data_IF_935672157183
#
_entry.id   IF_935672157183
#
_cell.length_a   1.000
_cell.length_b   1.000
_cell.length_c   1.000
_cell.angle_alpha   90.00
_cell.angle_beta   90.00
_cell.angle_gamma   90.00
#
_symmetry.space_group_name_H-M   'P 1'
#
loop_
_entity.id
_entity.type
_entity.pdbx_description
1 polymer ?
#
# COMPACT_ATOMS: atom_id res chain seq x y z
N UNK A 1 -12.48 -174.43 50.40
CA UNK A 1 -12.46 -173.68 49.24
C UNK A 1 -12.43 -172.49 49.88
N UNK A 2 -12.03 -172.06 50.72
CA UNK A 2 -12.36 -170.12 51.29
C UNK A 2 -11.38 -169.51 51.47
N UNK A 3 -10.07 -169.91 51.47
CA UNK A 3 -8.58 -168.87 51.30
C UNK A 3 -8.46 -168.18 49.92
N UNK A 4 -9.11 -168.94 48.96
CA UNK A 4 -8.88 -168.43 47.60
C UNK A 4 -10.12 -166.96 46.96
N UNK A 5 -11.16 -167.03 47.46
CA UNK A 5 -12.26 -166.13 47.80
C UNK A 5 -11.52 -165.03 48.14
N UNK A 6 -11.13 -164.93 49.62
CA UNK A 6 -10.29 -163.70 50.48
C UNK A 6 -9.18 -162.87 49.49
N UNK A 7 -8.53 -163.87 48.86
CA UNK A 7 -7.46 -163.28 47.70
C UNK A 7 -7.92 -162.52 46.35
N UNK A 8 -9.22 -162.81 45.91
CA UNK A 8 -9.80 -162.80 45.04
C UNK A 8 -10.71 -161.51 45.49
N UNK A 9 -11.09 -161.27 46.13
CA UNK A 9 -11.75 -159.99 46.81
C UNK A 9 -10.66 -158.63 46.72
N UNK A 10 -9.55 -159.27 47.70
CA UNK A 10 -8.46 -158.39 47.74
C UNK A 10 -8.02 -157.77 46.87
N UNK A 11 -7.57 -158.75 45.79
CA UNK A 11 -7.36 -158.44 43.94
C UNK A 11 -7.97 -157.54 43.53
N UNK A 12 -9.53 -157.52 43.70
CA UNK A 12 -10.74 -156.57 43.02
C UNK A 12 -10.27 -155.63 43.35
N UNK A 13 -10.38 -155.41 44.81
CA UNK A 13 -10.59 -153.85 45.81
C UNK A 13 -9.26 -153.81 45.98
N UNK A 14 -7.95 -154.09 45.30
CA UNK A 14 -6.42 -153.40 45.07
C UNK A 14 -6.85 -152.76 43.42
N UNK A 15 -7.55 -153.48 42.38
CA UNK A 15 -7.95 -153.37 40.98
C UNK A 15 -8.50 -152.36 40.78
N UNK A 16 -9.73 -151.69 42.03
CA UNK A 16 -10.39 -151.02 41.73
C UNK A 16 -10.31 -149.53 42.52
N UNK A 17 -8.96 -150.26 43.83
CA UNK A 17 -8.46 -148.76 44.46
C UNK A 17 -7.43 -148.35 43.10
N UNK A 18 -6.81 -148.90 42.00
CA UNK A 18 -5.92 -148.79 41.07
C UNK A 18 -6.85 -147.90 40.36
N UNK A 19 -7.46 -148.61 39.60
CA UNK A 19 -8.39 -147.60 38.74
C UNK A 19 -8.96 -146.32 39.20
N UNK A 20 -9.36 -146.04 40.70
CA UNK A 20 -9.96 -144.74 41.00
C UNK A 20 -8.63 -144.28 41.62
N UNK A 21 -7.18 -144.78 41.48
CA UNK A 21 -5.99 -144.23 41.78
C UNK A 21 -5.76 -143.29 40.08
N UNK A 22 -5.39 -144.14 39.45
CA UNK A 22 -5.64 -143.95 37.83
C UNK A 22 -6.41 -142.62 37.43
N UNK A 23 -7.77 -142.43 37.59
CA UNK A 23 -8.99 -142.01 37.12
C UNK A 23 -8.65 -140.57 38.64
N UNK A 24 -7.57 -140.66 39.54
CA UNK A 24 -7.67 -139.19 40.24
C UNK A 24 -6.56 -138.38 39.95
N UNK A 25 -5.52 -139.70 39.17
CA UNK A 25 -3.90 -139.31 39.16
C UNK A 25 -4.37 -138.34 37.41
N UNK A 26 -5.20 -138.48 36.74
CA UNK A 26 -5.66 -138.36 35.29
C UNK A 26 -6.56 -136.83 35.88
N UNK A 27 -7.53 -136.70 36.11
CA UNK A 27 -7.84 -135.30 36.90
C UNK A 27 -7.38 -134.26 37.60
N UNK A 28 -6.74 -135.03 38.42
CA UNK A 28 -5.37 -134.01 39.16
C UNK A 28 -4.33 -133.18 37.83
N UNK A 29 -3.92 -134.09 36.43
CA UNK A 29 -2.93 -133.96 35.35
C UNK A 29 -3.88 -132.93 34.96
N UNK A 30 -5.03 -133.16 34.27
CA UNK A 30 -6.20 -132.37 34.08
C UNK A 30 -6.50 -130.96 34.40
N UNK A 31 -6.65 -131.03 35.76
CA UNK A 31 -7.13 -129.61 36.62
C UNK A 31 -5.44 -128.56 36.91
N UNK A 32 -4.51 -129.30 37.00
CA UNK A 32 -3.13 -128.47 36.58
C UNK A 32 -3.47 -128.63 35.17
N UNK A 33 -3.23 -128.75 34.82
CA UNK A 33 -2.85 -128.47 32.52
C UNK A 33 -4.22 -126.63 32.40
N UNK A 34 -5.31 -126.75 33.24
CA UNK A 34 -6.38 -125.79 33.01
C UNK A 34 -6.03 -124.92 34.19
N UNK A 35 -5.74 -125.34 35.48
CA UNK A 35 -4.73 -124.52 36.02
C UNK A 35 -3.89 -123.36 35.59
N UNK A 36 -2.98 -123.90 35.02
CA UNK A 36 -1.74 -123.04 34.37
C UNK A 36 -2.14 -122.38 32.95
N UNK A 37 -3.39 -122.85 32.09
CA UNK A 37 -3.84 -122.44 31.46
C UNK A 37 -4.93 -120.48 31.77
N UNK A 38 -5.58 -121.09 32.78
CA UNK A 38 -6.08 -119.95 33.91
C UNK A 38 -5.39 -119.12 33.87
N UNK A 39 -4.32 -119.45 34.36
CA UNK A 39 -3.09 -118.71 34.98
C UNK A 39 -2.58 -117.97 34.10
N UNK A 40 -2.16 -118.38 32.57
CA UNK A 40 -1.34 -117.40 31.41
C UNK A 40 -2.80 -116.58 31.24
N UNK A 41 -2.99 -117.04 30.68
CA UNK A 41 -4.63 -116.02 30.45
C UNK A 41 -4.82 -114.88 32.02
N UNK A 42 -4.88 -115.05 32.73
CA UNK A 42 -5.05 -113.94 33.81
C UNK A 42 -3.67 -112.87 33.65
N UNK A 43 -2.50 -113.49 33.87
CA UNK A 43 -1.25 -113.13 33.62
C UNK A 43 -1.53 -112.17 31.88
N UNK A 44 -1.87 -112.75 30.70
CA UNK A 44 -2.10 -111.93 29.69
C UNK A 44 -3.13 -110.82 29.71
N UNK A 45 -4.08 -110.71 30.65
CA UNK A 45 -5.02 -110.19 30.83
C UNK A 45 -4.50 -108.56 31.97
N UNK A 46 -4.25 -109.44 33.08
CA UNK A 46 -2.91 -108.27 33.82
C UNK A 46 -2.21 -107.57 32.84
N UNK A 47 -1.44 -108.12 32.36
CA UNK A 47 -0.71 -107.16 31.74
C UNK A 47 -1.14 -106.15 30.44
N UNK A 48 -2.10 -106.60 29.59
CA UNK A 48 -3.30 -105.56 29.14
C UNK A 48 -3.91 -104.55 29.72
N UNK A 49 -4.48 -104.88 30.90
CA UNK A 49 -4.71 -103.97 31.81
C UNK A 49 -3.94 -102.70 32.27
N UNK A 50 -2.78 -103.40 32.87
CA UNK A 50 -1.80 -102.55 32.98
C UNK A 50 -0.87 -101.50 32.15
N UNK A 51 -1.27 -101.85 30.55
CA UNK A 51 -0.87 -101.18 29.07
C UNK A 51 -1.73 -100.45 29.08
N UNK A 52 -3.02 -100.49 29.43
CA UNK A 52 -4.10 -99.80 28.61
C UNK A 52 -4.58 -98.70 30.11
N UNK A 53 -3.84 -99.04 31.40
CA UNK A 53 -3.99 -98.46 32.69
C UNK A 53 -2.37 -97.18 32.57
N UNK A 54 -1.21 -97.20 31.64
CA UNK A 54 -0.14 -96.91 31.50
C UNK A 54 -0.74 -95.27 30.13
N UNK A 55 -1.22 -95.82 29.15
CA UNK A 55 -1.92 -95.41 28.14
C UNK A 55 -2.78 -94.66 28.69
N UNK A 56 -3.96 -94.84 29.47
CA UNK A 56 -4.82 -93.33 30.24
C UNK A 56 -4.43 -92.44 30.91
N UNK A 57 -3.10 -92.68 31.39
CA UNK A 57 -2.09 -91.94 32.83
C UNK A 57 -1.35 -91.20 31.33
N UNK A 58 -1.11 -91.44 30.38
CA UNK A 58 -0.43 -90.74 29.33
C UNK A 58 -1.22 -89.65 28.26
N UNK A 59 -2.29 -90.23 28.05
CA UNK A 59 -3.14 -89.72 27.24
C UNK A 59 -3.73 -88.02 28.60
N UNK A 60 -4.19 -88.61 29.57
CA UNK A 60 -4.44 -87.78 30.72
C UNK A 60 -3.40 -86.41 30.40
N UNK A 61 -2.09 -86.93 31.00
CA UNK A 61 -1.19 -85.67 30.72
C UNK A 61 -1.18 -84.99 29.41
N UNK A 62 -1.10 -85.52 28.21
CA UNK A 62 -1.21 -85.25 26.85
C UNK A 62 -2.53 -84.35 27.05
N UNK A 63 -3.48 -84.53 27.91
CA UNK A 63 -4.94 -83.67 27.51
C UNK A 63 -4.57 -82.31 28.47
N UNK A 64 -3.89 -82.92 29.36
CA UNK A 64 -3.55 -81.53 30.39
C UNK A 64 -2.77 -80.17 29.68
N UNK A 65 -1.81 -80.92 29.07
CA UNK A 65 -0.72 -80.46 28.55
C UNK A 65 -1.10 -79.24 26.77
N UNK A 66 -2.15 -79.80 26.17
CA UNK A 66 -2.67 -79.74 24.59
C UNK A 66 -3.94 -78.33 25.49
N UNK A 67 -4.59 -78.83 26.74
CA UNK A 67 -5.55 -77.85 27.12
C UNK A 67 -4.91 -76.38 27.71
N UNK A 68 -3.64 -76.65 28.26
CA UNK A 68 -2.77 -75.59 28.98
C UNK A 68 -2.76 -74.38 27.53
N UNK A 69 -1.90 -75.72 26.70
CA UNK A 69 -1.41 -74.92 25.38
C UNK A 69 -2.32 -73.93 24.88
N UNK A 70 -3.64 -74.87 24.69
CA UNK A 70 -5.16 -74.28 24.47
C UNK A 70 -5.13 -72.89 25.00
N UNK A 71 -5.53 -72.97 25.92
CA UNK A 71 -5.31 -71.54 27.15
C UNK A 71 -4.53 -70.48 26.98
N UNK A 72 -3.35 -70.68 26.38
CA UNK A 72 -2.18 -70.03 26.48
C UNK A 72 -2.66 -69.34 25.16
N UNK A 73 -2.54 -70.01 24.05
CA UNK A 73 -3.29 -69.69 22.79
C UNK A 73 -4.32 -68.38 22.88
N UNK A 74 -5.56 -69.07 23.40
CA UNK A 74 -6.35 -68.11 23.60
C UNK A 74 -6.75 -66.56 24.13
N UNK A 75 -5.33 -67.10 25.44
CA UNK A 75 -5.00 -65.62 26.07
C UNK A 75 -4.34 -64.92 25.46
N UNK A 76 -3.29 -65.33 24.47
CA UNK A 76 -2.45 -64.69 23.04
C UNK A 76 -3.48 -64.26 21.89
N UNK A 77 -4.52 -64.41 21.85
CA UNK A 77 -5.39 -63.88 20.67
C UNK A 77 -6.22 -63.38 21.24
N UNK A 78 -6.57 -63.26 22.52
CA UNK A 78 -7.40 -61.79 23.39
C UNK A 78 -6.54 -60.65 23.66
N UNK A 79 -5.00 -60.75 23.77
CA UNK A 79 -4.32 -60.05 24.35
C UNK A 79 -4.39 -58.92 22.55
N UNK A 80 -4.31 -59.98 21.87
CA UNK A 80 -3.79 -59.32 19.91
C UNK A 80 -5.09 -58.74 20.16
N UNK A 81 -6.01 -58.87 19.66
CA UNK A 81 -7.34 -58.16 20.15
C UNK A 81 -7.71 -57.18 20.64
N UNK A 82 -7.70 -57.43 21.78
CA UNK A 82 -7.54 -55.57 22.11
C UNK A 82 -6.45 -54.91 21.80
N UNK A 83 -5.15 -55.19 21.47
CA UNK A 83 -4.17 -54.30 21.01
C UNK A 83 -4.87 -53.90 19.50
N UNK A 84 -5.70 -55.06 18.98
CA UNK A 84 -6.02 -54.43 17.81
C UNK A 84 -7.31 -53.29 17.37
N UNK A 85 -7.95 -53.35 18.24
CA UNK A 85 -9.40 -52.49 19.03
C UNK A 85 -8.48 -50.93 19.16
N UNK A 86 -7.33 -51.17 20.14
CA UNK A 86 -6.58 -50.10 20.47
C UNK A 86 -5.68 -49.09 19.25
N UNK A 87 -5.24 -50.01 18.51
CA UNK A 87 -4.77 -49.57 17.17
C UNK A 87 -5.34 -48.89 16.34
N UNK A 88 -6.83 -49.62 16.06
CA UNK A 88 -8.02 -49.04 15.03
C UNK A 88 -8.32 -47.80 15.91
N UNK A 89 -8.40 -47.78 17.17
CA UNK A 89 -8.81 -46.38 17.93
C UNK A 89 -7.67 -45.01 17.43
N UNK A 90 -6.86 -45.43 17.66
CA UNK A 90 -5.56 -44.26 17.66
C UNK A 90 -5.51 -44.48 15.98
N UNK A 91 -5.44 -45.22 14.79
CA UNK A 91 -5.90 -44.69 13.61
C UNK A 91 -6.57 -43.94 13.71
N UNK A 92 -8.30 -44.06 13.92
CA UNK A 92 -8.85 -42.97 13.57
C UNK A 92 -8.82 -42.03 14.33
N UNK A 93 -8.33 -41.77 15.69
CA UNK A 93 -8.17 -40.55 16.11
C UNK A 93 -6.99 -39.74 15.17
N UNK A 94 -6.24 -40.74 14.83
CA UNK A 94 -4.79 -39.80 13.71
C UNK A 94 -5.95 -39.29 12.25
N UNK A 95 -7.02 -39.89 11.82
CA UNK A 95 -7.39 -39.85 10.72
C UNK A 95 -8.33 -37.99 10.99
N UNK A 96 -9.18 -38.45 12.37
CA UNK A 96 -9.42 -36.93 12.56
C UNK A 96 -8.72 -35.58 12.88
N UNK A 97 -7.52 -35.81 13.05
CA UNK A 97 -6.68 -34.57 13.15
C UNK A 97 -5.68 -34.80 12.02
N UNK A 98 -5.78 -35.41 11.24
CA UNK A 98 -4.84 -35.45 9.88
C UNK A 98 -6.19 -34.84 9.09
N UNK A 99 -7.24 -35.00 8.89
CA UNK A 99 -8.47 -33.83 8.82
C UNK A 99 -8.55 -32.49 9.04
N UNK A 100 -8.49 -32.38 10.38
CA UNK A 100 -8.60 -31.52 11.31
C UNK A 100 -7.21 -29.85 10.43
N UNK A 101 -6.06 -30.70 10.47
CA UNK A 101 -4.29 -30.49 9.97
C UNK A 101 -4.65 -30.05 8.69
N UNK A 102 -5.84 -30.63 7.52
CA UNK A 102 -5.97 -30.37 6.22
C UNK A 102 -6.39 -28.77 6.19
N UNK A 103 -8.08 -29.01 7.19
CA UNK A 103 -9.17 -27.84 7.16
C UNK A 103 -8.24 -26.54 7.82
N UNK A 104 -7.46 -26.65 8.49
CA UNK A 104 -6.70 -25.54 9.31
C UNK A 104 -5.30 -25.03 8.50
N UNK A 105 -4.67 -26.21 7.58
CA UNK A 105 -3.59 -25.54 6.32
C UNK A 105 -4.31 -25.03 5.31
N UNK A 106 -6.04 -25.08 4.89
CA UNK A 106 -6.54 -24.69 3.70
C UNK A 106 -6.97 -23.04 4.13
N UNK A 107 -7.50 -23.25 5.18
CA UNK A 107 -7.75 -21.50 5.90
C UNK A 107 -6.62 -20.37 5.87
N UNK A 108 -5.23 -21.18 5.91
CA UNK A 108 -4.08 -20.34 6.15
C UNK A 108 -3.74 -19.89 4.93
N UNK A 109 -3.89 -20.74 4.15
CA UNK A 109 -3.90 -20.86 2.50
C UNK A 109 -4.12 -19.70 2.14
N UNK A 110 -5.56 -19.75 1.64
CA UNK A 110 -7.00 -18.73 1.84
C UNK A 110 -6.87 -17.19 2.12
N UNK A 111 -6.40 -17.20 3.52
CA UNK A 111 -5.82 -15.99 4.01
C UNK A 111 -4.68 -15.31 3.49
N UNK A 112 -3.27 -16.35 3.25
CA UNK A 112 -2.53 -16.33 2.50
C UNK A 112 -2.90 -15.01 1.36
N UNK A 113 -3.63 -15.98 0.25
CA UNK A 113 -4.07 -15.31 -0.98
C UNK A 113 -4.54 -13.94 -0.40
N UNK A 114 -5.36 -13.89 0.47
CA UNK A 114 -6.39 -12.48 0.54
C UNK A 114 -5.23 -12.01 0.68
N UNK A 115 -4.23 -11.66 1.55
CA UNK A 115 -3.44 -11.28 2.52
C UNK A 115 -2.51 -10.61 1.10
N UNK A 116 -2.13 -11.24 0.28
CA UNK A 116 -0.98 -11.41 -1.03
C UNK A 116 -2.47 -9.91 -2.00
N UNK A 117 -3.18 -10.31 -2.32
CA UNK A 117 -3.81 -9.27 -3.62
C UNK A 117 -3.96 -7.83 -2.29
N UNK A 118 -4.60 -7.71 -1.20
CA UNK A 118 -4.79 -6.87 -0.40
C UNK A 118 -3.57 -5.75 -0.72
N UNK A 119 -2.15 -6.68 -0.67
CA UNK A 119 -0.96 -6.06 -0.23
C UNK A 119 -0.67 -5.47 -2.06
N UNK A 120 -0.89 -6.38 -3.24
CA UNK A 120 -0.59 -6.09 -4.57
C UNK A 120 -1.57 -4.80 -5.07
N UNK A 121 -2.52 -4.54 -4.45
CA UNK A 121 -3.42 -3.70 -4.41
C UNK A 121 -3.15 -2.13 -3.94
N UNK A 122 -2.44 -2.15 -2.30
CA UNK A 122 -2.29 -1.47 -1.84
C UNK A 122 -0.67 -0.66 -2.29
N UNK A 123 0.27 -1.59 -3.40
CA UNK A 123 1.16 -1.27 -3.80
C UNK A 123 1.18 -0.74 -5.18
N UNK A 124 -0.13 -1.15 -5.79
CA UNK A 124 -0.60 -0.12 -7.08
C UNK A 124 -1.07 0.88 -6.54
N UNK A 125 -1.75 1.39 -5.93
CA UNK A 125 -2.34 2.70 -5.10
C UNK A 125 -1.24 3.13 -4.65
N UNK A 126 -0.45 2.75 -4.17
CA UNK A 126 1.13 3.88 -3.94
C UNK A 126 1.89 3.82 -5.36
N UNK A 127 2.11 3.18 -5.70
CA UNK A 127 2.85 3.23 -7.50
C UNK A 127 1.94 4.48 -8.15
N UNK A 128 0.61 4.52 -8.32
CA UNK A 128 0.08 5.67 -8.72
C UNK A 128 -0.17 7.05 -7.93
N UNK A 129 0.01 7.26 -6.71
CA UNK A 129 -0.03 7.95 -5.59
C UNK A 129 1.63 8.70 -6.11
N UNK A 130 2.59 7.59 -6.26
CA UNK A 130 4.12 8.49 -6.47
C UNK A 130 4.01 8.77 -7.87
N UNK A 131 3.45 8.31 -8.62
CA UNK A 131 3.23 9.21 -10.16
C UNK A 131 2.54 10.45 -10.01
N UNK A 132 1.35 10.70 -9.57
CA UNK A 132 0.82 11.78 -9.41
C UNK A 132 1.85 12.84 -8.47
N UNK A 133 2.00 12.42 -7.49
CA UNK A 133 3.50 13.67 -6.52
C UNK A 133 4.22 13.80 -7.53
N UNK A 134 4.83 13.26 -8.64
CA UNK A 134 5.89 13.41 -9.60
C UNK A 134 5.01 14.55 -9.89
N UNK A 135 3.71 13.98 -11.03
CA UNK A 135 4.01 15.22 -11.88
C UNK A 135 3.41 16.49 -11.34
N UNK A 136 2.97 16.94 -9.72
CA UNK A 136 2.33 17.89 -8.73
C UNK A 136 3.98 18.40 -8.66
N UNK A 137 4.85 17.79 -8.71
CA UNK A 137 6.24 18.30 -8.18
C UNK A 137 6.72 19.58 -9.58
N UNK A 138 6.37 18.16 -10.67
CA UNK A 138 6.75 19.32 -12.08
C UNK A 138 6.07 20.29 -12.32
N UNK A 139 4.92 20.00 -11.95
CA UNK A 139 3.85 21.48 -12.27
C UNK A 139 4.17 22.49 -10.98
N UNK A 140 4.83 22.31 -10.35
CA UNK A 140 4.88 23.31 -9.08
C UNK A 140 6.63 24.22 -9.21
N UNK A 141 7.24 23.60 -9.78
CA UNK A 141 8.18 24.06 -10.59
C UNK A 141 7.93 25.00 -11.55
N UNK A 142 7.49 24.70 -12.57
CA UNK A 142 7.01 25.12 -13.72
C UNK A 142 5.94 26.74 -12.77
N UNK A 143 5.45 26.36 -11.80
CA UNK A 143 4.41 28.21 -11.82
C UNK A 143 5.36 28.83 -10.92
N UNK A 144 6.73 28.34 -9.88
CA UNK A 144 7.49 28.81 -9.25
C UNK A 144 8.57 29.43 -10.29
N UNK A 145 8.78 28.68 -11.24
CA UNK A 145 9.55 29.55 -12.65
C UNK A 145 9.05 30.74 -13.23
N UNK A 146 7.43 30.90 -13.84
CA UNK A 146 6.63 31.19 -13.65
C UNK A 146 6.39 32.88 -12.76
N UNK A 147 6.42 32.56 -11.65
CA UNK A 147 6.32 33.68 -10.54
C UNK A 147 8.11 34.28 -10.54
N UNK A 148 8.78 33.89 -10.10
CA UNK A 148 10.06 34.08 -10.61
C UNK A 148 9.69 35.07 -11.92
N UNK A 149 9.91 34.76 -12.86
CA UNK A 149 9.66 35.85 -14.64
C UNK A 149 8.82 36.83 -14.17
N UNK A 150 7.35 36.69 -13.32
CA UNK A 150 6.74 38.04 -12.34
C UNK A 150 6.95 38.55 -11.78
N UNK A 151 8.18 38.32 -11.19
CA UNK A 151 8.54 39.54 -9.79
C UNK A 151 9.83 40.29 -10.97
N UNK A 152 10.87 39.30 -11.79
CA UNK A 152 11.70 40.24 -12.61
C UNK A 152 10.74 41.48 -13.32
N UNK A 153 9.58 41.13 -13.77
CA UNK A 153 8.77 42.26 -14.30
C UNK A 153 8.21 43.17 -13.80
N UNK A 154 7.68 42.76 -12.44
CA UNK A 154 7.54 43.77 -11.51
C UNK A 154 8.45 44.92 -11.30
N UNK A 155 10.01 44.39 -10.76
CA UNK A 155 10.89 44.98 -10.25
C UNK A 155 11.15 45.78 -11.62
N UNK A 156 11.11 45.41 -12.66
CA UNK A 156 11.25 46.42 -14.19
C UNK A 156 10.22 47.65 -14.27
N UNK A 157 9.29 47.20 -14.50
CA UNK A 157 8.59 48.19 -14.04
C UNK A 157 8.03 49.34 -12.93
N UNK A 158 8.31 48.57 -12.00
CA UNK A 158 8.84 49.88 -10.57
C UNK A 158 9.80 50.88 -10.84
N UNK A 159 10.98 50.12 -11.83
CA UNK A 159 12.10 51.08 -11.94
C UNK A 159 11.70 51.86 -13.06
N UNK A 160 11.02 51.65 -14.40
CA UNK A 160 10.46 52.43 -14.93
C UNK A 160 9.59 53.49 -14.52
N UNK A 161 8.80 52.89 -13.84
CA UNK A 161 8.10 54.12 -12.74
C UNK A 161 8.46 55.28 -12.16
N UNK A 162 9.79 54.84 -11.48
CA UNK A 162 10.53 55.63 -11.05
C UNK A 162 11.26 56.71 -11.80
N UNK A 163 11.43 56.27 -12.87
CA UNK A 163 12.47 56.55 -14.13
C UNK A 163 11.20 58.14 -14.74
N UNK A 164 9.97 57.55 -15.12
CA UNK A 164 9.35 58.32 -15.63
C UNK A 164 9.07 59.35 -14.42
N UNK A 165 8.78 59.04 -13.22
CA UNK A 165 8.45 60.51 -11.94
C UNK A 165 9.04 61.30 -11.96
N UNK A 166 10.38 60.60 -12.33
CA UNK A 166 11.47 61.86 -12.24
C UNK A 166 12.02 62.39 -13.54
N UNK A 167 11.11 62.24 -14.88
CA UNK A 167 11.29 63.07 -15.97
C UNK A 167 9.84 63.82 -15.95
N UNK A 168 9.11 63.31 -15.41
CA UNK A 168 8.00 64.26 -15.57
C UNK A 168 8.02 65.46 -14.33
N UNK A 169 8.67 65.21 -13.37
CA UNK A 169 9.04 66.48 -11.84
C UNK A 169 10.09 67.15 -12.69
N UNK A 170 10.99 66.60 -13.24
CA UNK A 170 11.59 67.98 -14.46
C UNK A 170 11.25 68.10 -15.35
N UNK A 171 10.13 67.75 -16.04
CA UNK A 171 9.21 68.89 -16.61
C UNK A 171 8.48 69.71 -16.40
N UNK A 172 7.73 69.40 -15.47
CA UNK A 172 7.04 69.86 -14.23
C UNK A 172 7.52 71.21 -14.06
N UNK A 173 8.94 71.08 -13.14
CA UNK A 173 10.01 72.50 -13.37
C UNK A 173 10.44 73.32 -14.19
N UNK A 174 10.77 72.60 -15.64
CA UNK A 174 10.85 73.11 -16.50
C UNK A 174 9.39 74.70 -16.92
N UNK A 175 8.28 73.23 -16.74
CA UNK A 175 7.16 74.42 -16.69
C UNK A 175 6.98 75.66 -16.06
N UNK A 176 7.36 75.34 -14.88
CA UNK A 176 6.97 76.51 -13.79
C UNK A 176 8.38 77.98 -14.48
N UNK A 177 9.87 77.17 -14.72
CA UNK A 177 10.58 78.13 -15.38
C UNK A 177 10.30 79.18 -16.39
N UNK A 178 9.43 78.23 -17.08
CA UNK A 178 9.10 78.86 -19.05
C UNK A 178 7.68 79.71 -18.21
N UNK A 179 7.17 79.57 -17.37
CA UNK A 179 5.98 80.38 -17.33
C UNK A 179 6.71 81.41 -16.25
N UNK A 180 7.55 81.28 -15.41
CA UNK A 180 8.21 82.61 -14.92
C UNK A 180 8.38 83.59 -15.91
N UNK A 181 9.17 83.01 -16.54
CA UNK A 181 9.99 84.03 -18.13
C UNK A 181 8.76 84.53 -19.14
N UNK A 182 7.75 83.53 -18.91
CA UNK A 182 7.08 84.47 -19.79
C UNK A 182 6.24 85.87 -19.02
N UNK A 183 5.61 85.49 -18.10
CA UNK A 183 5.50 86.69 -17.02
C UNK A 183 6.13 87.95 -16.95
N UNK A 184 7.66 87.45 -17.02
CA UNK A 184 8.71 88.73 -17.25
C UNK A 184 8.44 89.05 -18.38
N UNK A 185 8.35 88.74 -19.77
CA UNK A 185 8.32 89.03 -20.82
C UNK A 185 7.15 90.06 -20.88
N UNK A 186 5.86 89.26 -20.43
CA UNK A 186 4.75 90.08 -21.00
C UNK A 186 4.71 91.28 -19.93
N UNK A 187 5.34 91.80 -18.75
CA UNK A 187 5.56 92.66 -18.34
C UNK A 187 5.98 93.70 -18.86
N UNK A 188 7.55 92.98 -19.62
CA UNK A 188 8.19 94.23 -20.28
C UNK A 188 7.72 94.38 -21.40
N UNK A 189 6.60 93.61 -22.04
CA UNK A 189 5.68 94.14 -23.36
C UNK A 189 5.08 95.30 -23.14
N UNK A 190 4.52 94.88 -21.85
CA UNK A 190 3.38 96.04 -21.21
C UNK A 190 4.05 97.24 -21.18
N UNK A 191 5.67 97.25 -20.42
CA UNK A 191 6.01 98.27 -19.98
C UNK A 191 6.30 99.47 -21.72
N UNK A 192 7.42 98.21 -22.36
CA UNK A 192 7.43 98.82 -23.77
C UNK A 192 6.52 99.91 -24.35
N UNK A 193 5.01 99.11 -24.59
CA UNK A 193 3.60 99.62 -24.84
C UNK A 193 3.40 100.75 -24.24
N UNK A 194 3.53 100.62 -22.84
CA UNK A 194 3.50 101.97 -22.46
C UNK A 194 4.41 103.40 -22.92
N UNK A 195 5.47 102.83 -22.79
CA UNK A 195 6.82 103.74 -24.02
C UNK A 195 5.89 104.34 -25.16
N UNK A 196 5.92 103.17 -25.86
CA UNK A 196 5.24 104.13 -27.08
C UNK A 196 4.40 104.58 -26.75
N UNK A 197 3.26 104.58 -26.40
CA UNK A 197 2.09 105.71 -26.22
C UNK A 197 2.56 106.88 -25.44
N UNK A 198 3.33 106.69 -24.66
CA UNK A 198 4.02 108.27 -24.27
C UNK A 198 4.90 108.89 -25.30
N UNK A 199 5.71 108.28 -26.11
CA UNK A 199 6.05 109.00 -26.87
C UNK A 199 5.64 109.58 -28.40
N UNK A 200 4.44 108.50 -28.47
CA UNK A 200 3.65 109.00 -29.78
C UNK A 200 2.59 109.90 -29.13
N UNK A 201 2.44 110.48 -28.17
CA UNK A 201 1.50 111.32 -27.17
C UNK A 201 2.54 112.74 -27.74
N UNK A 202 3.59 112.47 -26.98
CA UNK A 202 4.32 113.58 -27.52
C UNK A 202 4.66 114.05 -28.73
N UNK A 203 5.18 113.03 -29.87
CA UNK A 203 4.71 113.46 -31.25
C UNK A 203 3.68 114.48 -31.67
N UNK A 204 2.44 113.21 -31.45
CA UNK A 204 1.47 114.23 -31.38
C UNK A 204 1.24 115.90 -31.25
N UNK A 205 1.35 116.05 -29.71
CA UNK A 205 2.10 117.42 -28.98
C UNK A 205 3.03 118.42 -30.04
N UNK A 206 3.85 117.58 -30.71
CA UNK A 206 5.13 118.56 -31.11
C UNK A 206 4.79 118.57 -32.40
N UNK A 207 3.63 117.80 -33.00
CA UNK A 207 3.32 117.95 -34.28
C UNK A 207 1.79 119.16 -34.30
N UNK A 208 0.96 119.24 -33.05
CA UNK A 208 0.54 120.29 -32.90
C UNK A 208 0.98 121.08 -33.02
N UNK A 209 1.82 121.26 -32.39
CA UNK A 209 2.72 122.73 -31.80
C UNK A 209 3.48 122.99 -33.12
N UNK A 210 3.66 122.24 -33.91
CA UNK A 210 4.57 122.85 -35.41
C UNK A 210 3.31 123.16 -36.47
N UNK A 211 2.05 122.39 -36.62
CA UNK A 211 0.70 123.14 -37.08
C UNK A 211 0.40 124.15 -36.52
N UNK A 212 0.66 124.93 -35.31
CA UNK A 212 0.15 125.82 -34.94
C UNK A 212 1.56 126.87 -35.34
N UNK A 213 2.48 126.67 -35.15
CA UNK A 213 3.58 127.75 -35.67
C UNK A 213 3.53 128.04 -36.85
N UNK A 214 3.12 126.58 -37.88
CA UNK A 214 3.18 127.24 -39.49
C UNK A 214 2.18 128.12 -39.57
N UNK A 215 0.97 128.09 -38.95
CA UNK A 215 0.13 128.96 -39.55
C UNK A 215 -0.01 130.38 -38.57
N UNK A 216 0.94 131.19 -37.25
CA UNK A 216 1.45 132.30 -37.00
C UNK A 216 2.01 132.29 -38.05
N UNK A 217 3.55 131.13 -39.08
CA UNK A 217 4.22 131.47 -39.74
C UNK A 217 3.42 132.43 -40.93
N UNK A 218 2.48 131.52 -41.26
CA UNK A 218 1.91 132.12 -42.56
C UNK A 218 1.26 133.65 -42.32
N UNK A 219 0.37 133.29 -41.05
CA UNK A 219 -0.20 134.69 -40.89
C UNK A 219 1.08 135.56 -41.00
N UNK A 220 2.00 135.69 -40.06
CA UNK A 220 2.89 136.89 -40.59
C UNK A 220 3.62 137.26 -41.31
N UNK A 221 3.74 135.67 -42.36
CA UNK A 221 3.98 136.25 -43.80
C UNK A 221 2.78 137.02 -44.59
N UNK A 222 1.56 136.58 -44.25
CA UNK A 222 0.22 137.35 -45.07
C UNK A 222 0.73 139.51 -44.06
N UNK A 223 0.82 139.41 -43.47
CA UNK A 223 0.98 140.38 -42.84
C UNK A 223 2.16 141.41 -42.95
N UNK A 224 2.95 140.91 -43.15
CA UNK A 224 4.34 141.57 -44.11
C UNK A 224 3.81 141.61 -45.21
N UNK A 225 3.12 140.99 -46.36
CA UNK A 225 3.14 141.06 -47.68
C UNK A 225 1.87 141.92 -47.50
N UNK A 226 1.03 142.34 -46.79
CA UNK A 226 0.51 143.09 -46.48
C UNK A 226 0.94 144.52 -46.37
N UNK A 227 1.53 145.07 -45.28
CA UNK A 227 2.35 146.12 -45.14
C UNK A 227 3.77 146.51 -46.09
N UNK A 228 4.20 145.25 -46.89
CA UNK A 228 4.90 145.85 -48.38
C UNK A 228 3.74 146.39 -49.14
N UNK A 229 2.84 145.85 -49.16
CA UNK A 229 1.69 146.57 -50.21
C UNK A 229 1.40 147.54 -50.16
N UNK A 230 0.95 147.68 -48.95
CA UNK A 230 0.75 149.58 -48.29
C UNK A 230 2.11 150.20 -47.99
N UNK A 231 3.19 149.67 -48.07
CA UNK A 231 4.65 150.56 -48.32
C UNK A 231 4.49 150.85 -49.92
N UNK A 232 4.33 149.94 -51.06
CA UNK A 232 4.92 150.14 -51.82
C UNK A 232 3.66 151.13 -53.46
N UNK A 233 2.43 151.21 -52.22
CA UNK A 233 1.75 151.56 -52.28
C UNK A 233 1.63 153.58 -52.05
N UNK A 234 2.21 153.72 -50.51
CA UNK A 234 2.60 154.75 -50.23
C UNK A 234 4.08 155.36 -50.97
N UNK A 235 5.04 154.64 -51.82
CA UNK A 235 5.98 154.28 -52.50
C UNK A 235 5.53 155.12 -54.01
N UNK A 236 4.47 154.11 -54.77
CA UNK A 236 3.80 154.86 -56.06
C UNK A 236 3.31 156.30 -55.41
N UNK A 237 2.16 156.35 -54.08
CA UNK A 237 2.02 157.96 -53.90
C UNK A 237 2.85 158.91 -53.66
N UNK A 238 4.23 158.65 -53.91
CA UNK A 238 5.55 159.22 -53.22
C UNK A 238 5.68 159.43 -54.54
N UNK A 239 5.90 158.73 -55.79
CA UNK A 239 6.17 158.87 -56.54
C UNK A 239 5.33 160.04 -58.41
N UNK A 240 3.91 159.81 -57.51
CA UNK A 240 2.79 160.37 -58.52
C UNK A 240 2.84 161.37 -57.81
N UNK A 241 3.72 162.53 -56.75
CA UNK A 241 4.17 163.52 -56.25
C UNK A 241 4.85 163.95 -56.73
N UNK A 242 6.32 163.52 -56.97
CA UNK A 242 7.05 163.77 -57.62
C UNK A 242 7.59 163.80 -59.32
N UNK A 243 6.14 163.06 -59.99
CA UNK A 243 5.93 163.17 -61.14
C UNK A 243 4.97 164.94 -61.21
N UNK A 244 4.28 165.08 -60.48
CA UNK A 244 3.85 166.28 -60.41
C UNK A 244 4.34 167.90 -59.93
N UNK A 245 5.66 167.47 -60.01
CA UNK A 245 6.64 169.01 -59.95
C UNK A 245 7.60 168.90 -60.84
#
# INVERSE_FOLDING_TARGET
MSRGRSLENIKQRISEMKISIDETEEREANAKEELVMVVERQLKSETEARSLQNRVETLKAELVRVTGRTTDIQNQLDQNAQRSEESESNRKRLEDKEEEGFEMTKEIEDNAKFMKYDLEEKENRYKEASLREKALVNDLKRVEDNLERFLQKEAEFQKQYQDFTGTTNSLESNVNILNEKEDELQEKVAFLDDQIKQVTALEEEKASKIKTCERLKERLEDEIRREKEKMSEIEKQFEEIEQGL
#
